data_IF_254039635876
#
_entry.id   IF_254039635876
#
_cell.length_a   1.000
_cell.length_b   1.000
_cell.length_c   1.000
_cell.angle_alpha   90.00
_cell.angle_beta   90.00
_cell.angle_gamma   90.00
#
_symmetry.space_group_name_H-M   'P 1'
#
loop_
_entity.id
_entity.type
_entity.pdbx_description
1 polymer ?
#
# COMPACT_ATOMS: atom_id res chain seq x y z
N UNK A 1 17.55 10.54 -4.50
CA UNK A 1 16.00 10.26 -4.94
C UNK A 1 15.46 9.69 -3.61
N UNK A 2 14.76 10.44 -2.60
CA UNK A 2 14.16 9.73 -1.62
C UNK A 2 13.12 8.92 -2.01
N UNK A 3 12.78 7.62 -1.65
CA UNK A 3 11.96 6.39 -1.56
C UNK A 3 10.73 6.23 -0.75
N UNK A 4 9.70 5.45 -0.90
CA UNK A 4 8.57 6.16 -0.39
C UNK A 4 7.86 4.22 -0.57
N UNK A 5 7.20 4.22 0.28
CA UNK A 5 6.12 2.91 0.74
C UNK A 5 4.60 3.49 0.43
N UNK A 6 3.92 3.02 -0.32
CA UNK A 6 2.76 3.56 -0.85
C UNK A 6 1.95 2.69 -0.54
N UNK A 7 0.74 2.79 0.27
CA UNK A 7 -0.37 0.93 0.48
C UNK A 7 -1.62 1.45 0.31
N UNK A 8 -2.62 0.86 0.30
CA UNK A 8 -3.98 0.65 0.45
C UNK A 8 -4.46 -0.23 1.58
N UNK A 9 -5.52 0.28 2.28
CA UNK A 9 -5.76 -0.13 3.72
C UNK A 9 -7.59 -0.10 3.11
N UNK A 10 -7.95 -1.63 3.51
CA UNK A 10 -9.64 -1.14 3.68
C UNK A 10 -10.31 -2.30 4.32
N UNK A 11 -11.47 -2.53 4.37
CA UNK A 11 -11.86 -4.06 5.41
C UNK A 11 -11.59 -5.34 4.48
N UNK A 12 -11.14 -6.64 5.26
CA UNK A 12 -11.37 -7.62 4.44
C UNK A 12 -12.46 -7.85 4.09
N UNK A 13 -12.82 -9.16 2.92
CA UNK A 13 -14.35 -9.35 2.30
C UNK A 13 -14.85 -8.13 2.03
N UNK A 14 -14.58 -7.16 1.52
CA UNK A 14 -15.36 -6.04 0.53
C UNK A 14 -15.38 -6.88 -0.95
N UNK A 15 -14.68 -7.34 -1.59
CA UNK A 15 -15.10 -7.73 -2.48
C UNK A 15 -14.16 -7.71 -3.57
N UNK A 16 -14.29 -8.37 -5.02
CA UNK A 16 -13.31 -7.96 -5.81
C UNK A 16 -13.16 -6.26 -6.47
N UNK A 17 -11.94 -5.65 -6.83
CA UNK A 17 -12.32 -4.04 -7.22
C UNK A 17 -12.84 -4.43 -8.65
N UNK A 18 -13.42 -3.23 -9.05
CA UNK A 18 -13.88 -3.32 -10.06
C UNK A 18 -12.78 -3.61 -11.05
N UNK A 19 -12.68 -3.97 -12.75
CA UNK A 19 -12.33 -4.07 -13.66
C UNK A 19 -11.60 -2.54 -13.99
N UNK A 20 -12.19 -1.75 -14.53
CA UNK A 20 -12.25 -0.08 -14.45
C UNK A 20 -10.73 0.17 -13.73
N UNK A 21 -11.00 -0.31 -12.27
CA UNK A 21 -10.17 0.12 -11.73
C UNK A 21 -8.95 -0.72 -11.06
N UNK A 22 -8.85 -1.89 -12.11
CA UNK A 22 -7.77 -2.46 -12.03
C UNK A 22 -6.56 -1.94 -13.39
N UNK A 23 -7.34 -1.59 -14.67
CA UNK A 23 -7.18 -0.89 -15.38
C UNK A 23 -6.38 0.68 -15.74
N UNK A 24 -7.35 0.85 -14.53
CA UNK A 24 -6.47 2.60 -14.66
C UNK A 24 -5.34 2.24 -13.41
N UNK A 25 -5.52 1.59 -12.60
CA UNK A 25 -4.12 1.33 -12.00
C UNK A 25 -3.10 0.70 -12.58
N UNK A 26 -3.33 0.05 -13.79
CA UNK A 26 -2.24 -0.29 -14.24
C UNK A 26 -1.79 0.36 -15.43
N UNK A 27 -2.67 1.40 -15.46
CA UNK A 27 -2.26 2.50 -16.77
C UNK A 27 -1.33 3.42 -15.89
N UNK A 28 -1.68 3.52 -14.86
CA UNK A 28 -0.94 5.13 -13.81
C UNK A 28 0.30 4.10 -13.55
N UNK A 29 0.29 2.60 -12.57
CA UNK A 29 1.78 1.98 -12.86
C UNK A 29 2.24 2.17 -13.78
N UNK A 30 1.62 2.22 -15.16
CA UNK A 30 2.68 1.45 -16.38
C UNK A 30 3.56 3.07 -17.20
N UNK A 31 2.93 4.62 -16.61
CA UNK A 31 3.14 5.25 -17.02
C UNK A 31 4.67 6.09 -15.82
N UNK A 32 4.17 5.69 -14.43
CA UNK A 32 5.27 5.79 -13.95
C UNK A 32 6.31 5.06 -13.57
N UNK A 33 6.25 3.75 -13.60
CA UNK A 33 7.43 2.66 -14.40
C UNK A 33 8.26 3.45 -15.08
N UNK A 34 7.32 3.48 -16.64
CA UNK A 34 8.50 4.31 -18.05
C UNK A 34 9.18 5.37 -17.13
N UNK A 35 8.96 5.92 -16.18
CA UNK A 35 9.26 7.38 -15.82
C UNK A 35 10.21 6.81 -14.65
N UNK A 36 10.50 6.02 -14.20
CA UNK A 36 11.88 5.57 -13.18
C UNK A 36 11.46 6.06 -12.04
N UNK A 37 9.63 5.85 -11.94
CA UNK A 37 9.45 6.27 -10.17
C UNK A 37 8.59 5.25 -9.44
N UNK A 38 8.42 4.47 -10.69
CA UNK A 38 7.66 2.96 -9.83
C UNK A 38 9.04 2.15 -9.56
N UNK A 39 8.99 1.84 -8.68
CA UNK A 39 10.36 0.77 -8.67
C UNK A 39 9.52 -0.81 -8.18
N UNK A 40 8.84 -1.43 -7.85
CA UNK A 40 8.17 -2.32 -7.31
C UNK A 40 6.67 -2.21 -6.81
N UNK A 41 5.70 -3.59 -6.71
CA UNK A 41 4.59 -3.12 -6.04
C UNK A 41 3.20 -4.44 -6.42
N UNK A 42 2.70 -4.54 -5.82
CA UNK A 42 1.70 -5.67 -6.27
C UNK A 42 0.19 -5.46 -4.98
N UNK A 43 -0.27 -6.92 -5.46
CA UNK A 43 -1.73 -6.90 -4.58
C UNK A 43 -1.16 -7.94 -3.38
N UNK A 44 -2.02 -7.86 -2.31
CA UNK A 44 -1.57 -9.04 -1.35
C UNK A 44 -3.03 -9.96 -1.01
N UNK A 45 -2.60 -11.31 -1.15
CA UNK A 45 -4.12 -12.16 -0.15
C UNK A 45 -4.49 -11.78 0.95
N UNK A 46 -5.89 -12.19 1.02
CA UNK A 46 -6.40 -11.91 2.47
C UNK A 46 -5.37 -12.65 3.39
N UNK A 47 -5.79 -12.26 4.53
CA UNK A 47 -5.05 -12.51 5.61
C UNK A 47 -5.33 -13.86 6.08
N UNK A 48 -6.07 -14.79 5.94
CA UNK A 48 -6.24 -16.44 6.24
C UNK A 48 -5.01 -17.14 6.10
N UNK A 49 -3.95 -16.41 5.34
CA UNK A 49 -2.90 -17.18 5.15
C UNK A 49 -2.17 -16.28 5.56
N UNK A 50 -2.24 -15.32 6.31
CA UNK A 50 -1.14 -14.35 6.68
C UNK A 50 -0.62 -15.14 8.43
N UNK A 51 0.43 -15.46 8.23
CA UNK A 51 1.39 -15.86 9.64
C UNK A 51 2.16 -14.61 10.23
N UNK A 52 1.95 -13.92 11.76
CA UNK A 52 2.04 -13.73 12.54
C UNK A 52 3.09 -14.19 13.52
N UNK A 53 4.07 -13.66 13.91
CA UNK A 53 5.18 -13.93 15.21
C UNK A 53 4.68 -12.70 16.23
N UNK A 54 4.31 -12.74 17.45
CA UNK A 54 4.02 -11.97 18.50
C UNK A 54 5.29 -12.10 19.02
N UNK A 55 5.75 -10.87 19.69
CA UNK A 55 7.37 -10.89 20.44
C UNK A 55 6.61 -10.22 22.19
N UNK A 56 6.48 -10.73 22.63
CA UNK A 56 6.03 -10.03 23.84
C UNK A 56 7.41 -10.39 25.07
N UNK A 57 7.79 -9.55 26.03
CA UNK A 57 8.51 -10.24 27.40
C UNK A 57 9.79 -11.23 26.53
N UNK A 58 10.24 -10.85 25.69
CA UNK A 58 11.27 -11.95 25.16
C UNK A 58 10.97 -13.23 24.49
N UNK A 59 9.46 -13.25 24.20
CA UNK A 59 9.24 -14.87 24.13
C UNK A 59 8.70 -14.55 22.56
N UNK A 60 8.32 -15.46 21.38
CA UNK A 60 8.25 -15.55 20.22
C UNK A 60 6.88 -16.82 20.55
N UNK A 61 6.02 -15.77 19.71
CA UNK A 61 4.99 -16.39 19.70
C UNK A 61 4.17 -16.48 18.05
N UNK A 62 3.89 -17.43 17.56
CA UNK A 62 3.36 -18.07 16.21
C UNK A 62 1.27 -17.84 16.40
N UNK A 63 1.28 -16.59 15.49
CA UNK A 63 -0.45 -16.17 15.20
C UNK A 63 -0.84 -16.32 14.32
N UNK A 64 -1.18 -17.58 13.52
CA UNK A 64 -1.91 -17.74 12.29
C UNK A 64 -3.48 -16.61 11.80
N UNK A 65 -3.46 -15.86 10.88
CA UNK A 65 -4.55 -15.08 10.29
C UNK A 65 -5.43 -15.95 10.37
N UNK A 66 -6.96 -15.81 9.86
CA UNK A 66 -7.42 -14.23 9.59
C UNK A 66 -7.13 -13.24 10.70
N UNK A 67 -6.97 -12.22 10.57
CA UNK A 67 -7.42 -11.03 11.65
C UNK A 67 -8.53 -10.82 12.23
N UNK A 68 -8.76 -11.61 13.36
CA UNK A 68 -10.19 -11.44 13.54
C UNK A 68 -11.12 -10.37 14.15
N UNK A 69 -9.55 -9.11 14.89
CA UNK A 69 -10.09 -7.84 14.95
C UNK A 69 -9.89 -6.90 14.01
N UNK A 70 -9.44 -7.26 13.36
CA UNK A 70 -8.62 -6.20 12.11
C UNK A 70 -9.86 -5.61 11.39
N UNK A 71 -10.13 -3.99 11.32
CA UNK A 71 -10.97 -3.61 10.53
C UNK A 71 -11.10 -3.11 9.49
N UNK A 72 -9.46 -3.47 8.85
CA UNK A 72 -8.41 -2.98 7.63
C UNK A 72 -7.40 -3.69 7.69
N UNK A 73 -7.17 -3.75 6.34
CA UNK A 73 -5.84 -4.52 6.01
C UNK A 73 -5.44 -4.15 4.79
N UNK A 74 -3.51 -4.26 4.71
CA UNK A 74 -3.66 -4.10 3.30
C UNK A 74 -3.35 -4.77 2.51
N UNK A 75 -3.96 -4.35 1.43
CA UNK A 75 -4.42 -4.86 -0.08
C UNK A 75 -3.55 -4.88 -1.01
N UNK A 76 -2.69 -3.47 -0.97
CA UNK A 76 -1.66 -3.40 -2.07
C UNK A 76 -1.03 -2.37 -1.83
N UNK A 77 0.44 -2.55 -2.38
CA UNK A 77 1.45 -1.92 -2.08
C UNK A 77 2.49 -1.77 -3.42
N UNK A 78 3.11 -0.34 -3.02
CA UNK A 78 4.44 -0.14 -4.02
C UNK A 78 5.30 0.85 -3.38
N UNK A 79 6.42 0.16 -3.97
CA UNK A 79 7.80 1.47 -3.66
C UNK A 79 7.96 2.09 -4.70
N UNK A 80 8.02 3.55 -4.24
CA UNK A 80 8.26 4.59 -5.29
C UNK A 80 9.46 5.72 -4.98
N UNK A 81 10.33 6.23 -5.90
CA UNK A 81 11.10 7.28 -5.91
C UNK A 81 10.76 8.74 -6.73
N UNK A 82 10.96 9.52 -6.33
CA UNK A 82 10.85 10.65 -6.42
C UNK A 82 11.83 12.05 -6.01
N UNK A 83 12.07 13.24 -6.96
CA UNK A 83 12.79 14.01 -6.64
C UNK A 83 12.43 14.53 -5.27
N UNK A 84 11.34 14.68 -5.03
CA UNK A 84 10.59 16.16 -3.76
C UNK A 84 9.80 15.03 -3.09
N UNK A 85 9.21 15.10 -1.97
CA UNK A 85 8.09 14.82 -1.42
C UNK A 85 6.79 15.25 -2.11
N UNK A 86 6.59 16.52 -2.18
CA UNK A 86 5.64 17.02 -2.90
C UNK A 86 5.18 16.32 -4.06
N UNK A 87 5.89 15.59 -4.85
CA UNK A 87 5.78 15.09 -6.12
C UNK A 87 5.24 13.56 -5.04
N UNK A 88 5.51 13.27 -4.68
CA UNK A 88 5.26 11.48 -3.79
C UNK A 88 3.66 12.24 -3.26
N UNK A 89 3.60 12.48 -2.64
CA UNK A 89 2.11 13.56 -2.45
C UNK A 89 1.37 13.46 -3.14
N UNK A 90 1.45 14.41 -3.98
CA UNK A 90 0.37 14.57 -5.53
C UNK A 90 0.62 12.94 -5.94
N UNK A 91 1.25 12.30 -6.42
CA UNK A 91 1.12 10.96 -6.82
C UNK A 91 0.24 9.90 -6.21
N UNK A 92 0.33 10.19 -4.98
CA UNK A 92 -0.30 9.36 -4.16
C UNK A 92 -2.01 9.92 -4.22
N UNK A 93 -2.31 10.77 -4.23
CA UNK A 93 -3.43 11.47 -3.87
C UNK A 93 -3.93 11.27 -5.37
N UNK A 94 -3.72 11.39 -6.41
CA UNK A 94 -3.90 10.64 -7.83
C UNK A 94 -4.31 9.29 -7.66
N UNK A 95 -3.65 8.58 -6.82
CA UNK A 95 -3.98 6.94 -6.75
C UNK A 95 -4.87 6.92 -6.12
N UNK A 96 -5.37 7.45 -5.01
CA UNK A 96 -6.25 7.57 -3.98
C UNK A 96 -7.66 8.23 -4.79
N UNK A 97 -7.53 9.30 -5.81
CA UNK A 97 -9.00 9.39 -6.77
C UNK A 97 -9.10 8.51 -7.99
N UNK A 98 -8.64 7.37 -8.11
CA UNK A 98 -8.80 6.37 -9.37
C UNK A 98 -9.86 5.64 -8.23
N UNK A 99 -9.61 5.31 -7.46
CA UNK A 99 -10.49 4.55 -5.83
C UNK A 99 -11.64 5.40 -5.90
N UNK A 100 -11.72 6.34 -5.60
CA UNK A 100 -12.79 7.38 -5.81
C UNK A 100 -13.49 7.48 -6.89
N UNK A 101 -13.22 7.58 -7.81
CA UNK A 101 -13.79 6.94 -9.17
C UNK A 101 -13.95 5.79 -9.17
N UNK A 102 -13.58 5.10 -9.55
CA UNK A 102 -13.91 3.58 -9.94
C UNK A 102 -14.59 2.65 -9.20
N UNK A 103 -14.59 3.03 -7.84
CA UNK A 103 -14.75 2.09 -6.35
C UNK A 103 -15.13 2.77 -5.39
N UNK A 104 -16.29 3.61 -5.63
CA UNK A 104 -17.01 4.69 -4.47
C UNK A 104 -17.30 4.29 -3.15
N UNK A 105 -17.52 2.80 -3.35
CA UNK A 105 -18.87 2.28 -2.39
C UNK A 105 -18.02 1.69 -1.15
N UNK A 106 -16.70 1.55 -1.50
CA UNK A 106 -15.55 1.22 -0.51
C UNK A 106 -14.71 2.46 0.04
N UNK A 107 -14.64 2.25 1.67
CA UNK A 107 -13.91 3.35 2.19
C UNK A 107 -12.15 2.23 2.29
N UNK A 108 -11.66 3.38 1.36
CA UNK A 108 -9.91 2.86 1.12
C UNK A 108 -9.18 3.97 1.54
N UNK A 109 -8.30 3.50 2.35
CA UNK A 109 -6.76 4.86 3.06
C UNK A 109 -5.93 4.09 2.22
N UNK A 110 -5.18 5.41 1.30
CA UNK A 110 -4.60 5.57 1.00
C UNK A 110 -3.28 5.67 1.29
N UNK A 111 -2.00 5.02 1.96
CA UNK A 111 -0.94 5.89 2.83
C UNK A 111 0.55 6.16 2.22
N UNK A 112 0.96 7.54 2.48
CA UNK A 112 2.10 7.02 1.89
C UNK A 112 3.33 7.10 3.01
N UNK A 113 4.21 6.36 3.31
CA UNK A 113 5.27 6.35 3.91
C UNK A 113 7.01 6.56 3.40
N UNK A 114 7.34 7.68 3.73
CA UNK A 114 9.18 8.27 3.35
C UNK A 114 9.61 6.56 3.97
N UNK A 115 10.25 6.23 2.91
CA UNK A 115 11.65 4.50 3.26
C UNK A 115 12.65 5.56 4.09
N UNK A 116 12.95 4.76 5.37
CA UNK A 116 14.30 5.14 5.87
C UNK A 116 15.73 4.99 5.15
N UNK A 117 16.58 5.86 5.11
CA UNK A 117 18.19 5.30 4.33
C UNK A 117 19.02 4.84 4.88
N UNK A 118 18.47 4.44 6.74
CA UNK A 118 19.71 3.94 7.28
C UNK A 118 19.08 3.91 8.74
N UNK A 119 19.45 3.40 10.28
CA UNK A 119 19.58 3.25 11.25
C UNK A 119 19.15 5.06 11.97
N UNK A 120 19.75 6.45 11.15
CA UNK A 120 19.12 7.82 11.63
C UNK A 120 17.68 7.67 11.46
N UNK A 121 17.43 8.48 11.84
CA UNK A 121 16.15 9.31 12.09
C UNK A 121 15.29 9.07 10.57
N UNK A 122 14.18 9.10 10.34
CA UNK A 122 13.70 9.40 8.88
C UNK A 122 13.16 10.24 8.62
N UNK A 123 13.77 10.51 6.93
CA UNK A 123 13.55 12.26 7.38
C UNK A 123 14.72 12.96 6.56
N UNK A 124 16.02 12.60 6.86
CA UNK A 124 16.95 12.78 6.03
C UNK A 124 17.43 12.83 4.95
#
# INVERSE_FOLDING_TARGET
MPRFLGFVRMEEGVGTPPQALFDAMDEHISERAAKGVFIDGGGLYGTEDAVNFVVRNGEVTRVDGPYAEAKEVVGGWAIMQYDTVEEAVADQREFAELHAKYWPEVTVISTLRQISTGPEAPGE
#
